data_IF_318699164709
#
_entry.id   IF_318699164709
#
_cell.length_a   1.000
_cell.length_b   1.000
_cell.length_c   1.000
_cell.angle_alpha   90.00
_cell.angle_beta   90.00
_cell.angle_gamma   90.00
#
_symmetry.space_group_name_H-M   'P 1'
#
loop_
_entity.id
_entity.type
_entity.pdbx_description
1 polymer ?
#
# COMPACT_ATOMS: atom_id res chain seq x y z
N UNK A 1 -1.72 -2.60 -1.08
CA UNK A 1 -0.57 -3.70 -0.78
C UNK A 1 0.48 -2.79 0.40
N UNK A 2 1.01 -3.46 0.95
CA UNK A 2 1.80 -3.57 2.11
C UNK A 2 3.56 -3.07 1.59
N UNK A 3 4.32 -2.45 1.19
CA UNK A 3 5.72 -2.72 0.83
C UNK A 3 6.59 -2.60 2.32
N UNK A 4 6.83 -4.06 2.39
CA UNK A 4 7.89 -4.85 3.29
C UNK A 4 8.63 -3.62 4.05
N UNK A 5 8.81 -3.59 5.50
CA UNK A 5 9.50 -3.21 6.36
C UNK A 5 9.81 -1.61 5.82
N UNK A 6 8.54 -0.91 5.11
CA UNK A 6 8.77 0.26 4.76
C UNK A 6 7.52 0.97 5.35
N UNK A 7 6.32 -0.11 5.34
CA UNK A 7 5.06 1.19 5.59
C UNK A 7 3.68 -1.06 6.41
N UNK A 8 4.92 -1.57 6.99
CA UNK A 8 4.07 -2.71 7.31
C UNK A 8 5.01 -3.87 7.29
N UNK A 9 4.91 -4.92 7.56
CA UNK A 9 5.39 -5.93 8.12
C UNK A 9 4.56 -7.04 6.80
N UNK A 10 5.11 -7.79 6.01
CA UNK A 10 4.71 -9.11 5.14
C UNK A 10 5.30 -10.83 5.40
N UNK A 11 4.56 -11.16 5.76
CA UNK A 11 4.87 -12.36 6.54
C UNK A 11 4.42 -13.44 5.80
N UNK A 12 6.25 -14.56 5.56
CA UNK A 12 5.21 -15.56 4.38
C UNK A 12 4.12 -16.11 4.70
N UNK A 13 3.51 -16.69 3.63
CA UNK A 13 2.19 -17.15 3.83
C UNK A 13 2.42 -18.56 4.56
N UNK A 14 1.85 -19.14 6.19
CA UNK A 14 1.21 -20.39 6.53
C UNK A 14 3.06 -20.00 7.36
N UNK A 15 4.02 -19.28 7.58
CA UNK A 15 4.84 -18.76 8.66
C UNK A 15 4.34 -18.51 9.72
N UNK A 16 4.33 -19.48 10.78
CA UNK A 16 3.80 -18.88 12.21
C UNK A 16 5.07 -17.70 13.10
N UNK A 17 6.44 -18.27 12.94
CA UNK A 17 7.54 -17.54 13.04
C UNK A 17 7.92 -16.57 12.41
N UNK A 18 7.17 -16.19 11.29
CA UNK A 18 7.49 -15.30 10.78
C UNK A 18 6.12 -14.11 10.77
N UNK A 19 5.17 -14.76 11.06
CA UNK A 19 4.12 -13.68 11.36
C UNK A 19 4.53 -13.03 12.97
N UNK A 20 5.05 -13.76 14.28
CA UNK A 20 5.70 -13.39 15.54
C UNK A 20 6.91 -12.53 14.70
N UNK A 21 8.03 -12.56 14.30
CA UNK A 21 8.96 -11.98 13.84
C UNK A 21 8.15 -10.42 13.31
N UNK A 22 6.93 -10.37 12.55
CA UNK A 22 6.55 -8.80 11.96
C UNK A 22 5.72 -8.19 12.87
N UNK A 23 5.52 -9.16 14.07
CA UNK A 23 4.60 -8.91 15.21
C UNK A 23 5.92 -7.98 16.11
N UNK A 24 6.55 -8.68 16.49
CA UNK A 24 7.74 -7.82 17.55
C UNK A 24 8.22 -7.06 16.59
N UNK A 25 8.76 -6.67 15.62
CA UNK A 25 9.40 -5.82 14.16
C UNK A 25 8.57 -4.38 14.54
N UNK A 26 7.49 -4.22 14.31
CA UNK A 26 6.17 -3.42 14.33
C UNK A 26 6.24 -2.99 15.37
N UNK A 27 6.47 -3.74 16.76
CA UNK A 27 5.97 -2.91 18.19
C UNK A 27 7.85 -2.58 18.45
N UNK A 28 8.88 -3.56 18.61
CA UNK A 28 10.17 -2.63 18.75
C UNK A 28 10.82 -1.65 18.13
N UNK A 29 10.76 -2.81 16.46
CA UNK A 29 11.96 -1.52 15.48
C UNK A 29 11.58 -0.71 14.75
N UNK A 30 10.29 -0.71 14.22
CA UNK A 30 9.88 0.17 13.59
C UNK A 30 9.46 1.25 14.52
N UNK A 31 9.99 1.98 13.76
CA UNK A 31 9.36 3.87 13.82
C UNK A 31 8.23 3.92 13.86
N UNK A 32 7.14 3.95 14.90
CA UNK A 32 5.38 3.42 14.74
C UNK A 32 4.86 5.16 13.92
N UNK A 33 6.00 6.33 13.86
CA UNK A 33 5.51 7.63 13.79
C UNK A 33 5.24 7.14 12.14
N UNK A 34 6.65 7.06 11.59
CA UNK A 34 6.98 6.82 10.56
C UNK A 34 6.38 5.71 9.63
N UNK A 35 6.23 4.74 10.25
CA UNK A 35 5.52 3.67 9.90
C UNK A 35 4.11 3.54 9.28
N UNK A 36 3.31 4.50 10.30
CA UNK A 36 1.62 4.64 10.16
C UNK A 36 1.52 5.70 9.54
N UNK A 37 2.82 7.31 9.41
CA UNK A 37 2.33 8.20 8.37
C UNK A 37 2.63 7.35 7.01
N UNK A 38 4.00 6.57 6.40
CA UNK A 38 3.94 6.19 5.51
C UNK A 38 2.96 4.86 4.94
N UNK A 39 2.49 4.34 5.60
CA UNK A 39 0.81 3.54 5.54
C UNK A 39 -0.31 3.85 4.81
N UNK A 40 -0.21 5.45 6.03
CA UNK A 40 -1.25 6.13 5.24
C UNK A 40 -1.13 6.75 4.14
N UNK A 41 -0.02 7.80 3.70
CA UNK A 41 0.72 7.78 2.83
C UNK A 41 0.21 7.01 1.33
N UNK A 42 0.84 5.73 1.98
CA UNK A 42 0.65 4.94 0.89
C UNK A 42 -1.05 4.36 0.16
N UNK A 43 -1.63 4.16 1.33
CA UNK A 43 -3.10 4.43 1.30
C UNK A 43 -3.82 5.14 0.78
N UNK A 44 -3.79 6.38 0.49
CA UNK A 44 -4.62 7.60 0.16
C UNK A 44 -4.18 8.18 -1.39
N UNK A 45 -2.47 7.40 -1.70
CA UNK A 45 -2.05 7.82 -3.11
C UNK A 45 -2.20 7.00 -3.60
N UNK A 46 -2.42 5.78 -3.19
CA UNK A 46 -2.80 4.82 -4.25
C UNK A 46 -4.02 4.57 -4.55
N UNK A 47 -5.13 3.73 -3.40
CA UNK A 47 -6.67 3.69 -3.10
C UNK A 47 -7.50 4.40 -3.25
N UNK A 48 -7.29 5.69 -2.72
CA UNK A 48 -7.97 6.77 -2.83
C UNK A 48 -9.59 6.73 -4.05
N UNK A 49 -10.35 7.47 -3.89
CA UNK A 49 -11.36 7.20 -4.81
C UNK A 49 -10.80 8.08 -5.99
N UNK A 50 -10.42 9.37 -5.53
CA UNK A 50 -9.74 10.02 -6.54
C UNK A 50 -8.48 9.64 -7.71
N UNK A 51 -7.67 8.63 -7.24
CA UNK A 51 -6.56 8.35 -7.45
C UNK A 51 -7.27 7.22 -8.76
N UNK A 52 -8.59 6.47 -7.74
CA UNK A 52 -9.05 5.22 -8.27
C UNK A 52 -9.80 6.26 -10.18
N UNK A 53 -10.39 6.41 -9.68
CA UNK A 53 -11.09 8.06 -10.66
C UNK A 53 -10.32 8.02 -11.75
N UNK A 54 -9.32 8.93 -11.41
CA UNK A 54 -8.16 9.39 -12.05
C UNK A 54 -7.53 8.05 -13.07
N UNK A 55 -7.56 7.05 -12.91
CA UNK A 55 -7.19 5.97 -13.51
C UNK A 55 -8.45 5.32 -14.60
N UNK A 56 -9.30 5.55 -14.13
CA UNK A 56 -10.89 4.76 -15.37
C UNK A 56 -11.01 6.49 -16.16
N UNK A 57 -10.71 7.63 -15.92
CA UNK A 57 -10.61 8.24 -16.67
C UNK A 57 -9.57 8.40 -17.57
N UNK A 58 -8.32 8.23 -17.27
CA UNK A 58 -7.48 7.97 -18.32
C UNK A 58 -7.96 6.94 -19.49
N UNK A 59 -8.28 5.53 -18.61
CA UNK A 59 -8.69 4.52 -20.13
C UNK A 59 -10.20 5.12 -20.72
N UNK A 60 -10.80 5.74 -20.14
CA UNK A 60 -11.81 6.19 -20.79
C UNK A 60 -11.65 7.27 -22.12
N UNK A 61 -10.58 8.57 -21.52
CA UNK A 61 -9.91 9.06 -22.69
C UNK A 61 -9.11 8.36 -23.85
N UNK A 62 -8.36 7.26 -22.97
CA UNK A 62 -7.31 6.42 -24.00
C UNK A 62 -8.21 5.83 -25.30
N UNK A 63 -9.27 5.05 -24.89
CA UNK A 63 -10.21 4.46 -25.70
C UNK A 63 -11.16 5.27 -26.79
N UNK A 64 -11.60 6.16 -26.25
CA UNK A 64 -12.73 7.62 -26.89
C UNK A 64 -11.44 8.48 -27.89
N UNK A 65 -10.69 8.53 -27.82
CA UNK A 65 -9.58 9.59 -27.86
C UNK A 65 -9.01 9.24 -29.68
N UNK A 66 -9.26 7.53 -29.49
CA UNK A 66 -9.07 6.41 -30.94
C UNK A 66 -9.64 6.86 -32.01
N UNK A 67 -11.10 7.67 -31.19
CA UNK A 67 -12.07 7.37 -32.21
C UNK A 67 -12.55 9.17 -32.53
N UNK A 68 -11.93 9.80 -32.48
CA UNK A 68 -12.02 11.36 -32.30
C UNK A 68 -11.60 11.73 -33.93
#
# INVERSE_FOLDING_TARGET
>A
MIDHLHNGYVAQYKSADDLANGICWTLTEGDYETLSSEAYRKAVTTYSEATVASQYIRIYNHITGKNA
#
